data_IF_677779561917
#
_entry.id   IF_677779561917
#
_cell.length_a   1.000
_cell.length_b   1.000
_cell.length_c   1.000
_cell.angle_alpha   90.00
_cell.angle_beta   90.00
_cell.angle_gamma   90.00
#
_symmetry.space_group_name_H-M   'P 1'
#
loop_
_entity.id
_entity.type
_entity.pdbx_description
1 polymer ?
#
# COMPACT_ATOMS: atom_id res chain seq x y z
N UNK A 1 28.13 60.20 -40.53
CA UNK A 1 26.54 59.59 -40.67
C UNK A 1 25.65 59.76 -39.44
N UNK A 2 25.02 60.55 -39.15
CA UNK A 2 23.88 60.76 -38.21
C UNK A 2 23.27 59.59 -38.06
N UNK A 3 23.02 58.94 -36.81
CA UNK A 3 21.84 57.60 -36.86
C UNK A 3 20.75 58.31 -36.67
N UNK A 4 19.98 57.66 -37.78
CA UNK A 4 18.80 58.47 -37.64
C UNK A 4 17.79 57.84 -36.55
N UNK A 5 16.39 58.22 -36.08
CA UNK A 5 15.55 58.34 -35.24
C UNK A 5 15.17 56.60 -35.33
N UNK A 6 15.16 56.02 -36.71
CA UNK A 6 14.65 55.09 -36.66
C UNK A 6 15.64 53.87 -36.17
N UNK A 7 17.24 54.05 -36.50
CA UNK A 7 18.15 53.23 -35.86
C UNK A 7 18.03 53.38 -34.73
N UNK A 8 18.04 54.34 -34.23
CA UNK A 8 18.31 54.53 -32.44
C UNK A 8 17.24 53.53 -32.23
N UNK A 9 16.03 53.68 -32.50
CA UNK A 9 14.47 53.01 -31.97
C UNK A 9 14.70 51.53 -32.60
N UNK A 10 15.30 51.40 -33.25
CA UNK A 10 15.69 49.60 -33.87
C UNK A 10 17.38 49.05 -32.86
N UNK A 11 17.92 50.20 -32.32
CA UNK A 11 18.94 49.85 -31.27
C UNK A 11 18.65 49.31 -30.07
N UNK A 12 18.00 50.08 -29.30
CA UNK A 12 16.52 50.47 -27.90
C UNK A 12 15.84 49.02 -28.15
N UNK A 13 14.85 48.66 -28.97
CA UNK A 13 14.39 47.27 -29.64
C UNK A 13 15.53 46.14 -29.28
N UNK A 14 16.59 46.00 -29.86
CA UNK A 14 17.67 45.15 -29.79
C UNK A 14 17.95 44.37 -28.16
N UNK A 15 18.40 46.42 -27.90
CA UNK A 15 18.70 46.02 -26.57
C UNK A 15 17.98 46.05 -25.45
N UNK A 16 16.49 46.11 -25.50
CA UNK A 16 15.68 45.61 -24.19
C UNK A 16 15.19 44.07 -25.33
N UNK A 17 15.32 43.52 -25.94
CA UNK A 17 15.54 42.09 -26.52
C UNK A 17 16.28 41.15 -25.55
N UNK A 18 17.72 41.97 -25.75
CA UNK A 18 18.52 41.35 -24.89
C UNK A 18 18.84 41.30 -23.77
N UNK A 19 18.25 42.16 -22.90
CA UNK A 19 18.15 42.86 -21.89
C UNK A 19 16.54 41.39 -21.14
N UNK A 20 15.76 41.67 -21.98
CA UNK A 20 14.88 40.28 -21.73
C UNK A 20 15.30 39.11 -22.16
N UNK A 21 16.08 38.99 -22.66
CA UNK A 21 16.84 37.39 -23.33
C UNK A 21 17.61 36.86 -22.10
N UNK A 22 18.37 37.91 -21.31
CA UNK A 22 19.56 37.77 -20.78
C UNK A 22 18.83 37.64 -18.91
N UNK A 23 17.39 38.30 -19.06
CA UNK A 23 16.91 38.25 -18.03
C UNK A 23 16.01 37.22 -17.31
N UNK A 24 15.53 36.76 -18.80
CA UNK A 24 14.88 35.37 -19.03
C UNK A 24 15.38 33.91 -18.03
N UNK A 25 15.27 34.09 -16.76
CA UNK A 25 15.72 32.81 -16.18
C UNK A 25 16.17 33.55 -14.67
N UNK A 26 16.22 34.74 -14.75
CA UNK A 26 16.60 35.31 -13.16
C UNK A 26 15.71 36.36 -12.43
N UNK A 27 14.87 37.13 -13.51
CA UNK A 27 13.59 38.27 -13.28
C UNK A 27 12.26 37.40 -13.40
N UNK A 28 12.21 36.69 -14.56
CA UNK A 28 11.03 35.96 -14.88
C UNK A 28 10.91 34.77 -14.99
N UNK A 29 11.92 33.77 -13.97
CA UNK A 29 11.79 32.24 -13.98
C UNK A 29 10.22 32.45 -13.02
N UNK A 30 9.47 31.83 -13.58
CA UNK A 30 8.50 31.39 -13.02
C UNK A 30 9.27 30.17 -12.41
N UNK A 31 9.27 30.16 -11.03
CA UNK A 31 9.73 28.91 -10.24
C UNK A 31 9.30 27.80 -10.76
N UNK A 32 9.94 27.36 -11.75
CA UNK A 32 10.05 25.48 -12.09
C UNK A 32 10.36 24.74 -10.95
N UNK A 33 9.40 24.86 -9.99
CA UNK A 33 9.28 23.77 -9.10
C UNK A 33 9.43 22.38 -9.58
N UNK A 34 10.78 22.11 -9.42
CA UNK A 34 10.90 20.61 -9.84
C UNK A 34 10.49 20.19 -8.72
N UNK A 35 8.77 20.17 -8.85
CA UNK A 35 8.21 19.33 -7.78
C UNK A 35 8.93 18.17 -8.01
N UNK A 36 9.77 17.60 -6.70
CA UNK A 36 10.00 16.39 -6.38
C UNK A 36 8.60 16.63 -5.46
N UNK A 37 7.67 15.32 -5.83
CA UNK A 37 6.44 15.38 -4.64
C UNK A 37 7.12 14.95 -3.35
N UNK A 38 7.90 15.81 -2.39
CA UNK A 38 7.65 15.95 -1.13
C UNK A 38 6.16 15.81 -0.93
N UNK A 39 5.43 14.53 -1.09
CA UNK A 39 4.89 14.43 -0.34
C UNK A 39 5.31 14.08 0.93
N UNK A 40 4.78 15.70 1.53
CA UNK A 40 4.77 15.36 3.55
C UNK A 40 4.01 14.59 3.41
N UNK A 41 4.23 13.36 3.52
CA UNK A 41 3.20 11.71 3.93
C UNK A 41 2.54 12.18 5.07
N UNK A 42 1.50 13.06 4.97
CA UNK A 42 0.28 13.71 6.04
C UNK A 42 0.92 12.55 7.60
N UNK A 43 1.57 12.07 7.95
CA UNK A 43 1.98 11.05 8.75
C UNK A 43 0.40 11.11 9.69
N UNK A 44 -0.45 10.17 8.95
CA UNK A 44 -1.60 9.50 9.84
C UNK A 44 -1.30 9.00 10.98
N UNK A 45 -0.87 9.52 12.10
CA UNK A 45 -0.71 9.02 13.07
C UNK A 45 -1.61 8.06 13.82
N UNK A 46 -1.82 6.70 13.24
CA UNK A 46 -2.85 5.61 13.73
C UNK A 46 -2.87 6.01 15.36
N UNK A 47 -3.89 6.83 15.57
CA UNK A 47 -4.14 7.37 17.29
C UNK A 47 -3.34 6.55 17.95
N UNK A 48 -2.16 6.30 18.75
CA UNK A 48 -1.67 5.40 19.89
C UNK A 48 -0.44 4.65 19.34
N UNK A 49 -0.35 4.56 18.19
CA UNK A 49 0.96 3.54 17.85
C UNK A 49 2.43 4.14 17.97
N UNK A 50 2.97 3.30 17.99
CA UNK A 50 4.57 3.93 18.20
C UNK A 50 5.40 3.47 16.59
N UNK A 51 6.14 4.19 15.87
CA UNK A 51 6.87 4.14 14.88
C UNK A 51 8.31 3.16 15.18
N UNK A 52 8.35 2.90 16.63
CA UNK A 52 9.90 2.59 16.99
C UNK A 52 9.52 0.84 16.72
N UNK A 53 9.86 -0.35 16.13
CA UNK A 53 10.15 -1.34 15.88
C UNK A 53 10.06 -2.31 17.15
N UNK A 54 11.10 -2.16 17.92
CA UNK A 54 11.74 -2.39 19.08
C UNK A 54 10.84 -2.68 20.49
N UNK A 55 9.95 -1.42 20.35
CA UNK A 55 9.33 -0.85 21.28
C UNK A 55 7.80 -1.89 20.84
N UNK A 56 7.57 -1.92 19.83
CA UNK A 56 6.38 -2.85 19.02
C UNK A 56 6.52 -4.25 19.72
N UNK A 57 7.69 -4.57 19.35
CA UNK A 57 8.23 -6.47 19.20
C UNK A 57 8.13 -6.67 20.94
N UNK A 58 8.70 -5.68 21.04
CA UNK A 58 8.46 -5.95 23.22
C UNK A 58 7.55 -6.06 23.36
N UNK A 59 6.40 -5.29 22.98
CA UNK A 59 4.76 -5.30 23.65
C UNK A 59 4.25 -6.49 22.85
N UNK A 60 4.57 -6.95 21.90
CA UNK A 60 3.93 -7.82 20.93
C UNK A 60 4.29 -9.11 21.25
N UNK A 61 5.69 -9.54 21.94
CA UNK A 61 6.32 -10.41 22.26
C UNK A 61 6.66 -11.35 20.96
N UNK A 62 6.53 -10.94 19.92
CA UNK A 62 6.90 -11.22 18.09
C UNK A 62 8.10 -11.68 18.16
N UNK A 63 8.74 -12.46 17.23
CA UNK A 63 9.66 -13.32 17.00
C UNK A 63 9.90 -13.34 15.51
N UNK A 64 9.60 -12.71 14.60
CA UNK A 64 9.63 -11.93 13.23
C UNK A 64 9.07 -11.01 12.50
N UNK A 65 9.18 -10.48 11.98
CA UNK A 65 8.76 -9.39 11.12
C UNK A 65 8.49 -9.95 9.58
N UNK A 66 7.35 -9.76 8.88
CA UNK A 66 7.22 -9.49 7.44
C UNK A 66 6.97 -7.94 7.06
N UNK A 67 7.93 -7.34 6.52
CA UNK A 67 7.25 -6.09 5.51
C UNK A 67 6.78 -6.70 4.26
N UNK A 68 5.66 -5.41 3.70
CA UNK A 68 5.59 -5.30 2.37
C UNK A 68 5.87 -4.12 1.67
N UNK A 69 6.33 -3.77 0.56
CA UNK A 69 5.95 -2.70 -0.38
C UNK A 69 5.50 -3.40 -1.44
N UNK A 70 3.84 -2.14 -1.47
CA UNK A 70 2.68 -2.95 -2.57
C UNK A 70 2.02 -1.65 -2.65
N UNK A 71 1.84 -1.58 -4.12
CA UNK A 71 1.02 -0.33 -4.39
C UNK A 71 -0.64 -1.31 -4.83
N UNK A 72 -0.57 -2.28 -4.98
CA UNK A 72 -1.71 -3.27 -5.38
C UNK A 72 -2.50 -4.12 -4.52
N UNK A 73 -1.68 -4.49 -3.44
CA UNK A 73 -2.22 -5.39 -2.54
C UNK A 73 -1.60 -6.96 -2.78
N UNK A 74 -1.01 -7.23 -3.65
CA UNK A 74 -0.30 -8.78 -4.22
C UNK A 74 0.80 -9.11 -2.84
N UNK A 75 1.69 -8.18 -2.83
CA UNK A 75 2.43 -8.13 -1.91
C UNK A 75 2.48 -8.26 -0.54
N UNK A 76 0.85 -7.59 0.07
CA UNK A 76 0.44 -7.49 1.36
C UNK A 76 -0.72 -8.61 1.50
N UNK A 77 -0.67 -9.30 0.53
CA UNK A 77 -1.77 -10.71 0.63
C UNK A 77 -0.45 -11.28 0.78
N UNK A 78 0.31 -12.05 -0.10
CA UNK A 78 1.71 -12.73 0.48
C UNK A 78 2.32 -12.96 1.54
N UNK A 79 2.58 -11.63 2.18
CA UNK A 79 3.33 -11.50 3.30
C UNK A 79 2.13 -11.87 4.66
N UNK A 80 0.89 -11.51 4.51
CA UNK A 80 -0.20 -12.58 5.38
C UNK A 80 -0.13 -13.55 4.90
N UNK A 81 0.06 -13.86 4.10
CA UNK A 81 0.18 -15.92 3.77
C UNK A 81 1.53 -16.70 4.43
N UNK A 82 2.48 -15.83 4.31
CA UNK A 82 3.49 -15.90 4.94
C UNK A 82 3.97 -16.21 6.08
N UNK A 83 3.18 -15.14 6.63
CA UNK A 83 3.21 -14.53 8.44
C UNK A 83 2.37 -16.06 9.27
N UNK A 84 1.15 -16.05 8.43
CA UNK A 84 0.48 -17.34 8.95
C UNK A 84 0.85 -18.66 9.00
N UNK A 85 1.58 -18.89 7.99
CA UNK A 85 2.56 -20.27 7.73
C UNK A 85 3.68 -20.43 8.70
N UNK A 86 4.31 -19.10 9.18
CA UNK A 86 5.41 -18.79 10.34
C UNK A 86 4.82 -19.61 11.01
N UNK A 87 3.57 -18.51 12.25
CA UNK A 87 3.20 -19.43 12.78
C UNK A 87 2.67 -20.84 13.11
N UNK A 88 1.84 -20.84 12.36
CA UNK A 88 1.49 -22.50 12.03
C UNK A 88 2.05 -23.37 12.14
N UNK A 89 3.10 -23.19 11.02
CA UNK A 89 4.30 -24.37 10.89
C UNK A 89 5.42 -24.66 12.20
N UNK A 90 5.73 -23.17 12.23
CA UNK A 90 7.18 -23.12 13.19
C UNK A 90 6.94 -22.62 14.28
N UNK A 91 5.31 -22.18 14.74
CA UNK A 91 5.45 -21.80 16.12
C UNK A 91 6.22 -20.11 16.61
N UNK A 92 6.26 -19.53 15.38
CA UNK A 92 7.34 -18.41 15.76
C UNK A 92 5.84 -17.08 15.15
N UNK A 93 5.79 -16.00 16.31
CA UNK A 93 5.22 -15.34 16.80
C UNK A 93 5.68 -14.29 15.60
N UNK A 94 4.44 -14.13 14.66
CA UNK A 94 5.07 -13.08 13.34
C UNK A 94 3.73 -11.81 13.50
N UNK A 95 4.61 -10.70 13.04
CA UNK A 95 3.59 -9.99 12.73
C UNK A 95 4.05 -9.49 11.01
N UNK A 96 3.01 -8.92 10.76
CA UNK A 96 2.87 -8.44 9.34
C UNK A 96 3.31 -6.99 9.32
N UNK A 97 3.60 -6.15 8.50
CA UNK A 97 3.55 -4.80 8.60
C UNK A 97 4.19 -4.17 7.44
N UNK A 98 3.23 -2.97 7.55
CA UNK A 98 3.62 -1.82 6.51
C UNK A 98 4.55 -0.91 6.80
N UNK A 99 5.56 -0.79 5.36
CA UNK A 99 6.96 -0.29 5.53
C UNK A 99 6.85 1.08 6.19
N UNK A 100 5.80 1.85 5.30
CA UNK A 100 5.08 3.23 6.20
C UNK A 100 4.74 3.74 7.29
N UNK A 101 4.51 2.35 8.16
CA UNK A 101 4.20 2.64 9.29
C UNK A 101 5.42 2.73 10.35
N UNK A 102 6.75 2.41 9.93
CA UNK A 102 7.43 2.23 11.10
C UNK A 102 9.20 3.18 10.48
N UNK A 103 9.48 3.41 11.65
CA UNK A 103 11.16 3.65 11.27
C UNK A 103 12.24 2.92 11.61
N UNK A 104 13.41 3.34 11.09
CA UNK A 104 14.42 1.80 10.77
C UNK A 104 15.68 1.95 10.59
N UNK A 105 15.83 3.26 12.06
CA UNK A 105 17.05 3.78 12.06
C UNK A 105 17.75 2.93 13.01
N UNK A 106 16.67 2.13 14.09
CA UNK A 106 17.29 0.38 15.22
C UNK A 106 17.28 -1.12 14.60
N UNK A 107 16.71 -0.91 13.08
CA UNK A 107 16.67 -2.16 12.37
C UNK A 107 18.02 -3.28 13.07
N UNK A 108 19.01 -2.93 12.66
CA UNK A 108 20.33 -3.55 13.36
C UNK A 108 19.98 -4.31 14.78
N UNK A 109 19.61 -3.48 15.69
CA UNK A 109 19.54 -3.45 16.97
C UNK A 109 18.56 -4.77 17.46
N UNK A 110 17.55 -4.82 16.76
CA UNK A 110 16.37 -5.82 16.98
C UNK A 110 16.78 -7.59 17.21
N UNK A 111 17.81 -7.93 16.26
CA UNK A 111 18.60 -9.07 16.65
C UNK A 111 19.33 -9.22 18.20
N UNK A 112 19.40 -7.94 18.40
CA UNK A 112 19.77 -7.84 19.97
C UNK A 112 19.56 -7.43 20.64
N UNK A 113 18.46 -6.41 20.48
CA UNK A 113 17.43 -5.90 21.78
C UNK A 113 16.18 -6.98 21.44
N UNK A 114 15.79 -8.17 20.83
CA UNK A 114 14.83 -8.61 21.29
C UNK A 114 15.14 -10.56 21.75
N UNK A 115 14.94 -10.94 22.35
CA UNK A 115 15.22 -12.24 22.68
C UNK A 115 14.52 -12.91 21.96
N UNK A 116 15.61 -14.09 21.48
CA UNK A 116 15.09 -15.09 20.75
C UNK A 116 14.71 -15.07 18.92
N UNK A 117 14.84 -13.30 18.38
CA UNK A 117 14.44 -12.92 17.35
C UNK A 117 14.86 -13.54 16.15
N UNK A 118 14.36 -14.01 15.18
CA UNK A 118 14.46 -14.84 14.39
C UNK A 118 14.53 -14.32 13.09
N UNK A 119 14.00 -13.51 12.58
CA UNK A 119 13.77 -13.24 10.97
C UNK A 119 13.13 -12.42 10.52
N UNK A 120 13.41 -11.40 9.76
CA UNK A 120 12.81 -10.23 8.80
C UNK A 120 13.00 -10.96 7.20
N UNK A 121 11.35 -10.47 6.93
CA UNK A 121 11.08 -10.81 5.86
C UNK A 121 10.48 -9.91 4.56
N UNK A 122 11.00 -9.67 3.79
CA UNK A 122 10.37 -8.70 2.93
C UNK A 122 9.57 -9.27 1.69
N UNK A 123 8.33 -8.65 1.22
CA UNK A 123 8.19 -8.42 0.09
C UNK A 123 7.55 -7.61 -0.65
N UNK A 124 8.33 -7.32 -1.60
CA UNK A 124 8.51 -5.66 -2.54
C UNK A 124 8.44 -6.21 -3.80
N UNK A 125 7.16 -5.35 -4.20
CA UNK A 125 6.36 -5.03 -5.38
C UNK A 125 7.38 -3.92 -6.15
N UNK A 126 7.78 -4.07 -8.06
CA UNK A 126 8.71 -3.00 -8.24
C UNK A 126 7.38 -2.37 -9.15
N UNK A 127 7.32 -1.21 -8.85
CA UNK A 127 6.09 -0.23 -9.41
C UNK A 127 7.09 0.73 -10.77
N UNK A 128 6.65 1.07 -11.39
CA UNK A 128 6.98 1.83 -12.13
C UNK A 128 8.25 1.84 -13.40
N UNK A 129 9.17 2.87 -12.86
CA UNK A 129 10.56 2.61 -14.08
C UNK A 129 11.34 1.67 -13.09
N UNK A 130 10.90 0.86 -12.07
CA UNK A 130 12.28 0.27 -11.48
C UNK A 130 12.45 0.67 -9.89
N UNK A 131 10.96 1.37 -9.64
CA UNK A 131 11.10 2.48 -8.31
C UNK A 131 10.51 1.51 -7.39
N UNK A 132 10.59 1.85 -5.93
CA UNK A 132 9.86 1.68 -5.16
C UNK A 132 8.45 1.50 -5.04
N UNK A 133 7.44 1.05 -4.53
CA UNK A 133 6.22 1.20 -3.73
C UNK A 133 5.91 2.75 -3.27
N UNK A 134 5.38 3.41 -3.08
CA UNK A 134 4.64 4.30 -2.77
C UNK A 134 5.01 4.14 -0.49
N UNK A 135 4.63 3.14 -0.59
CA UNK A 135 4.71 2.66 1.02
C UNK A 135 6.11 2.38 1.57
N UNK A 136 7.22 2.11 0.11
CA UNK A 136 8.29 1.74 0.78
C UNK A 136 9.58 2.70 0.47
N UNK A 137 9.14 3.98 -0.49
CA UNK A 137 9.80 5.05 -0.53
C UNK A 137 10.90 5.11 0.72
N UNK A 138 10.43 5.85 1.87
CA UNK A 138 11.17 6.40 2.87
C UNK A 138 11.86 5.04 3.86
N UNK A 139 11.57 3.56 3.12
CA UNK A 139 12.90 2.77 3.75
C UNK A 139 13.83 2.99 2.71
N UNK A 140 13.61 2.77 1.05
CA UNK A 140 14.69 2.58 0.52
C UNK A 140 15.90 3.87 0.86
N UNK A 141 15.13 5.08 0.82
CA UNK A 141 16.09 6.76 1.15
C UNK A 141 16.62 6.48 2.57
N UNK A 142 16.16 5.57 3.23
CA UNK A 142 16.96 5.22 4.81
C UNK A 142 18.20 4.25 4.10
N UNK A 143 18.09 3.32 3.70
CA UNK A 143 18.88 2.41 2.65
C UNK A 143 20.10 3.19 1.96
N UNK A 144 20.05 4.22 1.44
CA UNK A 144 20.33 4.83 0.67
C UNK A 144 21.45 5.90 1.23
N UNK A 145 20.49 6.39 2.41
CA UNK A 145 21.31 7.77 2.78
C UNK A 145 21.56 8.06 4.01
N UNK A 146 21.02 6.80 4.77
CA UNK A 146 20.77 7.58 6.61
C UNK A 146 21.39 5.60 7.08
N UNK A 147 21.46 4.32 6.34
CA UNK A 147 21.60 3.52 6.97
C UNK A 147 23.55 2.79 7.27
N UNK A 148 23.65 2.89 8.21
CA UNK A 148 25.02 2.88 8.15
C UNK A 148 25.57 1.11 8.79
N UNK A 149 24.82 0.54 9.05
CA UNK A 149 25.42 -0.97 9.28
C UNK A 149 23.92 -1.97 9.57
N UNK A 150 24.01 -3.21 8.57
CA UNK A 150 23.35 -4.44 9.10
C UNK A 150 23.49 -5.72 9.30
N UNK A 151 24.90 -5.61 9.63
CA UNK A 151 25.83 -6.73 9.90
C UNK A 151 24.53 -8.29 10.87
N UNK A 152 23.96 -7.39 11.78
CA UNK A 152 23.13 -8.28 12.87
C UNK A 152 22.39 -8.68 11.96
N UNK A 153 21.83 -8.33 10.82
CA UNK A 153 20.51 -8.77 10.07
C UNK A 153 20.19 -10.17 9.45
N UNK A 154 19.21 -10.54 9.71
CA UNK A 154 19.29 -12.03 8.79
C UNK A 154 18.14 -11.67 8.04
N UNK A 155 17.83 -12.03 7.27
CA UNK A 155 16.38 -11.61 5.99
C UNK A 155 16.78 -12.70 4.96
N UNK A 156 15.13 -12.43 4.52
CA UNK A 156 14.47 -13.12 3.34
C UNK A 156 13.72 -12.18 2.39
N UNK A 157 13.98 -12.25 1.23
CA UNK A 157 13.23 -11.23 0.48
C UNK A 157 12.80 -12.28 -1.04
N UNK A 158 11.52 -12.16 -1.33
CA UNK A 158 10.18 -12.10 -2.13
C UNK A 158 10.27 -10.62 -3.19
N UNK A 159 10.80 -11.15 -4.18
CA UNK A 159 10.41 -9.76 -4.90
C UNK A 159 9.13 -10.45 -6.02
N UNK A 160 8.41 -8.94 -6.00
CA UNK A 160 6.91 -9.45 -7.23
C UNK A 160 7.78 -8.66 -8.45
N UNK A 161 6.91 -8.86 -9.60
CA UNK A 161 7.44 -7.94 -10.36
C UNK A 161 6.83 -8.58 -11.83
N UNK A 162 7.09 -8.06 -12.77
CA UNK A 162 6.43 -8.37 -14.14
C UNK A 162 7.46 -8.53 -15.74
N UNK A 163 7.95 -9.52 -16.17
CA UNK A 163 8.67 -9.78 -16.74
C UNK A 163 8.47 -8.97 -18.00
N UNK A 164 7.56 -8.45 -18.78
CA UNK A 164 7.22 -7.65 -19.61
C UNK A 164 7.68 -5.99 -19.46
N UNK A 165 8.10 -5.69 -18.35
CA UNK A 165 8.43 -4.72 -18.08
C UNK A 165 10.35 -4.55 -18.24
N UNK A 166 11.07 -3.65 -18.43
CA UNK A 166 12.41 -3.53 -18.52
C UNK A 166 12.78 -3.85 -17.20
N UNK A 167 12.71 -3.12 -16.10
CA UNK A 167 13.05 -3.50 -14.70
C UNK A 167 12.99 -4.37 -14.03
N UNK A 168 12.78 -5.98 -14.26
CA UNK A 168 12.13 -6.97 -13.92
C UNK A 168 12.54 -7.31 -12.09
N UNK A 169 11.70 -7.27 -11.41
CA UNK A 169 12.49 -6.94 -10.20
C UNK A 169 13.20 -6.24 -9.38
N UNK A 170 13.13 -5.02 -10.29
CA UNK A 170 14.35 -4.16 -9.71
C UNK A 170 14.20 -3.63 -8.42
N UNK A 171 13.54 -3.62 -7.25
CA UNK A 171 13.44 -3.24 -6.33
C UNK A 171 13.61 -4.78 -4.91
N UNK A 172 13.46 -5.80 -5.53
CA UNK A 172 14.04 -6.95 -4.70
C UNK A 172 15.33 -6.84 -4.95
N UNK A 173 15.95 -7.20 -6.14
CA UNK A 173 17.20 -7.04 -6.45
C UNK A 173 18.20 -5.87 -5.32
N UNK A 174 17.39 -4.57 -5.82
CA UNK A 174 17.76 -3.46 -4.92
C UNK A 174 18.17 -3.28 -3.52
N UNK A 175 17.34 -4.15 -2.83
CA UNK A 175 16.87 -4.40 -1.40
C UNK A 175 18.31 -5.34 -1.13
N UNK A 176 18.22 -6.34 -1.94
CA UNK A 176 19.52 -7.31 -1.09
C UNK A 176 21.02 -6.75 -1.35
N UNK A 177 20.91 -5.82 -2.93
CA UNK A 177 22.28 -4.89 -3.28
C UNK A 177 22.90 -4.24 -1.83
N UNK A 178 21.70 -3.12 -1.31
CA UNK A 178 21.74 -2.85 -0.46
C UNK A 178 22.19 -3.41 0.71
N UNK A 179 21.02 -4.37 1.62
CA UNK A 179 21.44 -4.93 2.57
C UNK A 179 22.72 -5.61 2.34
N UNK A 180 23.09 -6.14 1.19
CA UNK A 180 24.75 -6.80 0.92
C UNK A 180 26.20 -5.80 1.27
N UNK A 181 25.64 -4.65 1.02
CA UNK A 181 26.63 -3.42 1.55
C UNK A 181 26.64 -3.13 3.05
N UNK A 182 25.90 -3.40 3.61
CA UNK A 182 25.81 -3.69 5.22
C UNK A 182 26.28 -4.65 5.79
N UNK A 183 26.39 -6.23 5.33
CA UNK A 183 27.08 -7.33 5.81
C UNK A 183 25.39 -7.91 6.09
N UNK A 184 24.52 -7.38 5.73
CA UNK A 184 23.06 -8.61 6.17
C UNK A 184 23.02 -9.53 5.38
N UNK A 185 22.65 -10.72 6.49
CA UNK A 185 23.06 -12.16 5.73
C UNK A 185 21.52 -12.37 5.61
N UNK A 186 21.42 -12.67 3.69
CA UNK A 186 20.56 -13.38 3.16
C UNK A 186 20.01 -15.00 3.46
N UNK A 187 18.69 -15.26 4.05
CA UNK A 187 18.58 -16.29 4.50
C UNK A 187 17.82 -17.23 2.78
N UNK A 188 19.06 -18.09 2.22
CA UNK A 188 17.93 -18.92 0.97
C UNK A 188 18.30 -17.92 -0.13
N UNK A 189 17.38 -17.54 -0.92
CA UNK A 189 17.49 -17.47 -2.44
C UNK A 189 16.64 -16.30 -2.44
N UNK A 190 16.67 -15.31 -3.21
CA UNK A 190 16.18 -13.98 -3.66
C UNK A 190 14.95 -14.98 -4.45
N UNK A 191 13.76 -14.43 -3.79
CA UNK A 191 12.54 -14.99 -4.94
C UNK A 191 12.07 -13.96 -6.00
N UNK A 192 11.84 -14.33 -6.88
CA UNK A 192 11.48 -13.83 -8.31
C UNK A 192 9.95 -14.05 -8.57
N UNK A 193 9.35 -13.59 -8.01
CA UNK A 193 8.08 -13.54 -8.70
C UNK A 193 7.70 -13.05 -9.89
N UNK A 194 7.03 -13.64 -11.47
CA UNK A 194 6.95 -12.96 -12.78
C UNK A 194 4.84 -13.12 -12.94
N UNK A 195 4.91 -11.75 -12.58
CA UNK A 195 2.97 -11.53 -12.78
C UNK A 195 2.83 -11.56 -14.77
N UNK A 196 4.65 -11.37 -15.45
CA UNK A 196 4.14 -11.34 -16.95
C UNK A 196 3.59 -12.66 -17.67
N UNK A 197 3.97 -13.74 -17.00
CA UNK A 197 3.74 -14.96 -16.99
C UNK A 197 2.92 -15.81 -16.52
N UNK A 198 2.08 -14.86 -15.67
CA UNK A 198 0.83 -15.58 -14.71
C UNK A 198 1.53 -16.44 -13.93
N UNK A 199 2.95 -16.58 -13.33
CA UNK A 199 3.39 -17.75 -12.98
C UNK A 199 3.57 -16.86 -10.89
N UNK A 200 3.47 -16.18 -10.98
CA UNK A 200 3.34 -15.41 -9.29
C UNK A 200 2.92 -16.23 -8.79
N UNK A 201 1.96 -17.14 -8.63
CA UNK A 201 1.83 -18.08 -7.38
C UNK A 201 2.71 -19.09 -6.85
N UNK A 202 2.79 -19.29 -8.57
CA UNK A 202 3.78 -20.95 -8.47
C UNK A 202 5.46 -20.22 -8.05
N UNK A 203 5.81 -19.45 -8.47
CA UNK A 203 6.93 -18.69 -8.48
C UNK A 203 7.23 -18.85 -6.83
N UNK A 204 6.22 -18.14 -6.01
CA UNK A 204 6.02 -17.86 -4.64
C UNK A 204 5.86 -19.27 -3.85
N UNK A 205 5.45 -20.07 -4.49
CA UNK A 205 4.96 -21.54 -3.82
C UNK A 205 6.20 -22.30 -3.46
N UNK A 206 7.49 -22.31 -4.91
CA UNK A 206 8.20 -22.85 -5.27
C UNK A 206 9.46 -22.10 -4.20
N UNK A 207 9.58 -20.56 -4.29
CA UNK A 207 10.12 -19.92 -3.06
C UNK A 207 10.06 -20.42 -1.70
N UNK A 208 8.70 -20.16 -1.44
CA UNK A 208 8.21 -20.41 0.31
C UNK A 208 8.77 -22.07 0.70
N UNK A 209 8.65 -23.34 -0.20
CA UNK A 209 9.18 -24.12 0.79
C UNK A 209 10.55 -24.24 0.30
N UNK A 210 11.24 -23.93 -0.46
CA UNK A 210 12.72 -24.28 -0.48
C UNK A 210 12.98 -23.14 0.73
N UNK A 211 12.62 -21.96 0.65
CA UNK A 211 12.72 -21.32 2.31
C UNK A 211 12.70 -21.87 3.51
N UNK A 212 11.63 -22.87 3.91
CA UNK A 212 10.61 -23.62 4.91
C UNK A 212 12.12 -24.35 5.14
N UNK A 213 12.45 -25.19 3.83
CA UNK A 213 13.93 -25.88 3.79
C UNK A 213 15.31 -25.47 4.66
N UNK A 214 15.24 -24.34 4.07
CA UNK A 214 16.58 -23.72 4.59
C UNK A 214 16.46 -23.17 5.97
N UNK A 215 14.89 -22.45 5.99
CA UNK A 215 14.83 -22.25 7.40
C UNK A 215 15.22 -23.38 8.81
N UNK A 216 14.56 -24.31 8.47
CA UNK A 216 14.53 -25.74 9.06
C UNK A 216 16.05 -25.97 9.12
N UNK A 217 16.89 -25.56 8.41
CA UNK A 217 18.17 -26.15 9.07
C UNK A 217 19.20 -25.05 9.75
N UNK A 218 18.71 -23.84 9.04
CA UNK A 218 19.55 -22.61 9.90
C UNK A 218 19.28 -22.27 11.05
N UNK A 219 17.83 -22.33 11.27
CA UNK A 219 17.17 -21.78 12.47
C UNK A 219 16.92 -23.09 13.38
N UNK A 220 17.50 -24.39 13.29
CA UNK A 220 16.95 -25.38 14.22
C UNK A 220 15.91 -25.44 14.32
N UNK A 221 14.76 -24.60 13.46
CA UNK A 221 13.45 -25.25 14.42
C UNK A 221 12.03 -26.19 13.77
N UNK A 222 11.75 -27.09 14.67
CA UNK A 222 10.92 -28.13 14.25
C UNK A 222 9.78 -27.59 13.25
N UNK A 223 9.15 -28.29 12.35
CA UNK A 223 8.02 -27.79 11.53
C UNK A 223 6.99 -28.77 11.98
N UNK A 224 6.13 -28.18 12.20
CA UNK A 224 4.47 -28.98 12.91
C UNK A 224 3.56 -29.17 12.00
N UNK A 225 2.45 -30.08 12.16
CA UNK A 225 1.17 -30.28 11.34
C UNK A 225 0.81 -29.45 11.11
N UNK A 226 0.05 -27.92 10.01
CA UNK A 226 -0.40 -27.10 10.08
C UNK A 226 -1.48 -27.00 10.73
N UNK A 227 -2.11 -26.87 11.59
CA UNK A 227 -3.43 -26.62 12.24
C UNK A 227 -3.97 -24.94 11.84
N UNK A 228 -5.20 -25.42 11.70
CA UNK A 228 -5.56 -23.65 11.48
C UNK A 228 -5.81 -22.55 12.78
N UNK A 229 -5.09 -21.59 13.29
CA UNK A 229 -5.08 -20.86 14.18
C UNK A 229 -5.70 -19.27 14.17
N UNK A 230 -7.10 -19.06 14.44
CA UNK A 230 -7.77 -17.55 14.18
C UNK A 230 -6.81 -16.76 14.78
N UNK A 231 -6.20 -15.80 14.22
CA UNK A 231 -5.78 -14.60 14.82
C UNK A 231 -6.61 -13.91 15.41
N UNK A 232 -8.20 -14.09 14.87
CA UNK A 232 -9.27 -13.25 15.01
C UNK A 232 -10.52 -14.22 15.80
N UNK A 233 -10.54 -13.51 17.00
CA UNK A 233 -11.98 -14.60 17.44
C UNK A 233 -13.41 -13.69 17.18
N UNK A 234 -13.74 -14.65 16.32
CA UNK A 234 -15.51 -14.16 16.41
C UNK A 234 -16.69 -14.56 17.51
N UNK A 235 -16.90 -13.42 17.85
CA UNK A 235 -18.48 -13.93 18.88
C UNK A 235 -19.73 -13.08 18.13
N UNK A 236 -20.67 -14.11 18.35
CA UNK A 236 -21.81 -13.65 17.43
C UNK A 236 -22.54 -12.86 18.91
N UNK A 237 -23.22 -11.83 18.19
CA UNK A 237 -23.98 -10.54 19.17
C UNK A 237 -25.30 -10.61 18.16
N UNK A 238 -25.87 -11.12 19.53
CA UNK A 238 -27.70 -11.18 19.01
C UNK A 238 -28.59 -10.18 19.35
N UNK A 239 -28.17 -9.18 20.20
CA UNK A 239 -28.61 -7.55 21.13
C UNK A 239 -28.81 -6.61 19.74
N UNK A 240 -27.14 -6.66 18.92
CA UNK A 240 -27.36 -5.57 17.49
C UNK A 240 -27.97 -5.96 16.73
N UNK A 241 -28.60 -5.22 15.91
CA UNK A 241 -29.27 -5.61 14.61
C UNK A 241 -28.79 -4.78 13.77
N UNK A 242 -29.27 -4.21 12.11
CA UNK A 242 -28.59 -3.80 11.05
C UNK A 242 -29.19 -2.74 11.29
N UNK A 243 -30.29 -1.81 12.09
CA UNK A 243 -30.79 -0.74 11.99
C UNK A 243 -29.74 -0.24 13.52
N UNK A 244 -28.93 -0.86 13.85
CA UNK A 244 -27.96 -0.04 14.84
C UNK A 244 -26.78 0.56 14.72
N UNK A 245 -27.03 1.99 14.86
CA UNK A 245 -26.15 3.56 14.14
C UNK A 245 -24.60 2.90 14.42
N UNK A 246 -24.58 1.80 14.89
CA UNK A 246 -22.71 1.58 15.29
C UNK A 246 -22.54 0.61 14.67
N UNK A 247 -23.42 -0.36 13.90
CA UNK A 247 -23.43 -1.65 12.64
C UNK A 247 -22.30 -0.60 11.47
N UNK A 248 -22.01 -1.23 11.02
CA UNK A 248 -20.90 -1.14 9.39
C UNK A 248 -21.95 -2.04 8.57
N UNK A 249 -22.72 -1.39 7.66
CA UNK A 249 -23.11 -2.36 6.34
C UNK A 249 -22.24 -2.00 5.32
N UNK A 250 -21.23 -1.81 5.16
CA UNK A 250 -20.37 -1.98 4.11
C UNK A 250 -19.79 -0.42 4.08
N UNK A 251 -19.63 0.80 4.81
CA UNK A 251 -19.52 1.79 4.63
C UNK A 251 -17.35 1.33 4.64
N UNK A 252 -17.11 2.66 3.81
CA UNK A 252 -15.72 2.63 3.39
C UNK A 252 -14.71 2.67 4.69
N UNK A 253 -15.19 3.71 6.00
CA UNK A 253 -14.22 3.21 7.30
C UNK A 253 -15.05 3.60 8.52
N UNK A 254 -14.56 3.58 9.12
CA UNK A 254 -15.66 4.18 10.94
C UNK A 254 -15.92 4.98 10.46
N UNK A 255 -15.31 6.18 9.71
CA UNK A 255 -15.71 7.77 10.08
C UNK A 255 -17.12 7.75 9.26
N UNK A 256 -16.83 6.97 8.46
CA UNK A 256 -18.80 6.81 7.29
C UNK A 256 -19.68 6.43 8.28
N UNK A 257 -19.65 5.68 9.63
CA UNK A 257 -20.75 4.69 10.25
C UNK A 257 -20.99 5.92 11.56
N UNK A 258 -22.57 6.49 10.75
CA UNK A 258 -23.63 7.41 11.49
C UNK A 258 -22.62 8.77 11.93
N UNK A 259 -22.33 9.15 11.05
CA UNK A 259 -21.36 10.83 11.38
C UNK A 259 -22.44 11.64 12.15
N UNK A 260 -22.48 12.32 13.28
CA UNK A 260 -22.96 12.95 13.93
C UNK A 260 -22.82 14.58 14.69
N UNK A 261 -21.81 14.68 14.22
CA UNK A 261 -20.80 16.05 14.66
C UNK A 261 -20.60 16.60 13.49
N UNK A 262 -20.59 17.90 13.48
CA UNK A 262 -19.87 18.40 12.37
C UNK A 262 -18.17 18.45 12.17
N UNK A 263 -17.49 17.64 13.25
CA UNK A 263 -16.28 17.83 12.51
C UNK A 263 -16.33 16.83 12.00
N UNK A 264 -16.82 15.50 11.94
CA UNK A 264 -17.11 14.35 11.23
C UNK A 264 -17.35 14.61 10.01
N UNK A 265 -18.16 15.20 9.72
CA UNK A 265 -19.41 15.65 8.51
C UNK A 265 -18.44 16.52 7.61
N UNK A 266 -17.58 17.15 8.20
CA UNK A 266 -16.59 18.45 7.25
C UNK A 266 -15.46 17.10 7.08
N UNK A 267 -15.35 16.15 7.85
CA UNK A 267 -14.11 15.55 7.26
C UNK A 267 -14.34 14.28 6.43
N UNK A 268 -15.49 13.97 6.43
CA UNK A 268 -16.25 13.55 5.04
C UNK A 268 -16.03 14.56 3.64
N UNK A 269 -16.56 15.63 3.62
CA UNK A 269 -16.29 16.46 2.75
C UNK A 269 -14.95 17.06 2.26
N UNK A 270 -13.93 17.32 3.79
CA UNK A 270 -12.30 17.79 3.10
C UNK A 270 -11.45 17.05 3.40
N UNK A 271 -11.87 15.71 4.07
CA UNK A 271 -10.43 15.03 3.77
C UNK A 271 -10.22 15.46 5.63
N UNK A 272 -8.68 14.72 5.39
CA UNK A 272 -7.66 14.82 3.89
C UNK A 272 -8.23 12.98 3.29
N UNK A 273 -8.05 13.26 2.19
CA UNK A 273 -8.21 11.71 1.18
C UNK A 273 -7.14 11.10 0.73
N UNK A 274 -7.16 9.66 1.22
CA UNK A 274 -5.74 8.71 0.58
C UNK A 274 -6.51 6.86 1.02
N UNK A 275 -5.82 6.38 0.73
CA UNK A 275 -6.16 4.91 0.82
C UNK A 275 -6.67 4.32 2.03
N UNK A 276 -7.09 4.97 2.93
CA UNK A 276 -7.79 4.76 4.13
C UNK A 276 -8.82 5.49 4.36
N UNK A 277 -9.38 6.51 3.75
CA UNK A 277 -9.92 7.56 3.86
C UNK A 277 -10.56 8.24 2.64
N UNK A 278 -11.30 7.40 1.78
CA UNK A 278 -11.85 7.83 0.54
C UNK A 278 -13.10 9.10 0.42
N UNK A 279 -13.25 9.76 -1.05
CA UNK A 279 -14.39 10.12 -0.98
C UNK A 279 -15.74 9.90 -1.77
N UNK A 280 -16.61 9.65 -1.43
CA UNK A 280 -17.88 9.60 -1.79
C UNK A 280 -18.29 10.32 -2.92
N UNK A 281 -17.62 9.92 -4.49
CA UNK A 281 -17.99 10.94 -5.10
C UNK A 281 -19.18 10.59 -6.14
N UNK A 282 -19.73 11.48 -6.47
CA UNK A 282 -21.01 10.80 -7.21
C UNK A 282 -20.57 11.15 -8.92
N UNK A 283 -21.12 9.93 -9.23
CA UNK A 283 -21.34 9.87 -10.89
C UNK A 283 -22.37 10.84 -11.04
N UNK A 284 -21.82 12.10 -11.88
CA UNK A 284 -22.41 13.15 -12.64
C UNK A 284 -23.04 12.77 -13.94
N UNK A 285 -22.00 11.85 -14.76
CA UNK A 285 -22.19 11.57 -16.06
C UNK A 285 -21.47 10.14 -16.11
N UNK A 286 -22.34 9.32 -17.30
CA UNK A 286 -21.46 8.12 -17.76
C UNK A 286 -22.02 7.92 -19.03
N UNK A 287 -21.11 7.41 -19.97
CA UNK A 287 -21.05 6.78 -21.07
C UNK A 287 -20.53 5.37 -21.68
N UNK A 288 -21.02 4.93 -22.26
CA UNK A 288 -20.56 4.06 -23.63
C UNK A 288 -19.82 4.36 -24.24
N UNK A 289 -18.89 3.98 -24.81
CA UNK A 289 -17.49 4.79 -25.88
C UNK A 289 -17.29 3.52 -26.72
N UNK A 290 -17.77 2.52 -26.86
CA UNK A 290 -17.44 1.54 -27.57
C UNK A 290 -18.81 1.41 -28.33
N UNK A 291 -19.41 1.00 -29.41
CA UNK A 291 -19.89 0.65 -30.82
C UNK A 291 -20.05 -0.99 -30.85
N UNK A 292 -19.30 -1.58 -29.75
CA UNK A 292 -19.07 -2.96 -29.89
C UNK A 292 -20.27 -3.95 -29.08
N UNK A 293 -20.31 -5.36 -29.63
CA UNK A 293 -21.43 -6.21 -28.28
C UNK A 293 -20.49 -6.72 -27.59
N UNK A 294 -19.50 -7.16 -27.68
CA UNK A 294 -18.20 -7.61 -27.05
C UNK A 294 -17.43 -7.25 -26.00
N UNK A 295 -17.11 -5.85 -26.30
CA UNK A 295 -16.23 -4.95 -25.13
C UNK A 295 -16.93 -3.71 -24.95
N UNK A 296 -17.00 -3.41 -23.41
CA UNK A 296 -17.76 -2.08 -22.99
C UNK A 296 -16.62 -1.20 -22.58
N UNK A 297 -16.50 -0.13 -22.67
CA UNK A 297 -16.05 0.89 -22.43
C UNK A 297 -16.85 2.20 -22.01
N UNK A 298 -16.58 2.35 -20.37
CA UNK A 298 -17.67 3.24 -19.87
C UNK A 298 -16.59 4.90 -19.61
N UNK A 299 -16.96 6.02 -20.28
CA UNK A 299 -16.63 7.33 -19.66
C UNK A 299 -17.79 7.39 -18.48
N UNK A 300 -16.83 8.33 -17.13
CA UNK A 300 -17.45 8.26 -15.98
C UNK A 300 -16.63 9.74 -15.87
N UNK A 301 -17.88 10.66 -15.63
CA UNK A 301 -17.75 11.75 -14.35
C UNK A 301 -18.12 11.46 -13.39
N UNK A 302 -16.79 12.02 -12.77
CA UNK A 302 -16.93 12.08 -10.77
C UNK A 302 -17.12 14.05 -10.38
N UNK A 303 -18.09 13.96 -9.54
CA UNK A 303 -18.03 15.42 -9.05
C UNK A 303 -17.40 15.26 -7.80
N UNK A 304 -16.54 16.80 -8.02
CA UNK A 304 -15.48 17.06 -6.83
C UNK A 304 -15.47 18.28 -6.23
N UNK A 305 -16.95 19.02 -6.85
CA UNK A 305 -16.60 20.54 -6.40
C UNK A 305 -17.28 20.71 -4.81
N UNK A 306 -17.80 19.81 -4.17
CA UNK A 306 -18.14 20.02 -2.75
C UNK A 306 -17.00 19.18 -2.00
N UNK A 307 -16.08 19.21 -2.37
CA UNK A 307 -14.90 18.53 -1.81
C UNK A 307 -13.37 19.64 -1.92
N UNK A 308 -12.19 19.31 -0.97
CA UNK A 308 -11.09 19.90 -1.15
C UNK A 308 -10.40 19.07 -1.84
N UNK A 309 -10.49 17.89 -2.81
CA UNK A 309 -10.00 16.74 -3.25
C UNK A 309 -9.54 17.71 -4.76
N UNK A 310 -8.19 17.57 -5.16
CA UNK A 310 -7.22 18.11 -6.05
C UNK A 310 -6.68 17.11 -6.96
N UNK A 311 -6.38 17.77 -8.24
CA UNK A 311 -5.80 16.68 -9.04
C UNK A 311 -5.02 17.14 -10.52
N UNK A 312 -4.27 17.08 -10.74
CA UNK A 312 -3.40 17.35 -12.06
C UNK A 312 -3.35 16.46 -13.29
N UNK A 313 -3.25 16.68 -14.24
CA UNK A 313 -3.28 16.02 -15.22
C UNK A 313 -2.44 14.88 -15.65
N UNK A 314 -2.70 13.80 -15.42
CA UNK A 314 -1.72 12.39 -15.43
C UNK A 314 -1.73 11.76 -13.64
N UNK A 315 -2.27 12.17 -13.00
CA UNK A 315 -2.79 11.64 -11.69
C UNK A 315 -3.32 10.92 -12.14
N UNK A 316 -3.77 9.81 -10.68
CA UNK A 316 -4.22 8.38 -11.03
C UNK A 316 -5.93 8.40 -10.32
N UNK A 317 -6.87 8.13 -10.34
CA UNK A 317 -7.91 7.84 -9.49
C UNK A 317 -8.03 6.34 -9.36
N UNK A 318 -8.24 6.59 -7.73
CA UNK A 318 -8.41 5.11 -7.06
C UNK A 318 -10.35 4.76 -6.97
N UNK A 319 -10.41 4.06 -7.20
CA UNK A 319 -11.73 3.78 -7.51
C UNK A 319 -12.41 2.09 -6.25
N UNK A 320 -13.22 2.27 -5.10
CA UNK A 320 -13.06 1.19 -4.45
C UNK A 320 -14.24 0.45 -4.99
N UNK A 321 -14.33 -1.11 -5.25
CA UNK A 321 -15.42 -1.84 -5.84
C UNK A 321 -16.33 -2.53 -4.67
N UNK A 322 -16.66 -2.77 -5.22
CA UNK A 322 -18.01 -3.40 -4.02
C UNK A 322 -18.02 -4.97 -5.40
N UNK A 323 -18.15 -6.23 -4.67
CA UNK A 323 -18.27 -7.02 -5.21
C UNK A 323 -19.88 -7.22 -5.98
N UNK A 324 -19.79 -8.20 -7.09
CA UNK A 324 -21.24 -8.09 -7.69
C UNK A 324 -22.36 -9.12 -6.25
N UNK A 325 -23.77 -8.84 -6.78
CA UNK A 325 -24.56 -9.96 -5.80
C UNK A 325 -24.20 -11.30 -6.41
N UNK A 326 -24.09 -11.39 -7.47
CA UNK A 326 -24.12 -12.93 -7.60
C UNK A 326 -22.81 -14.09 -7.50
N UNK A 327 -21.70 -13.37 -7.27
CA UNK A 327 -20.80 -13.66 -6.87
C UNK A 327 -20.70 -13.63 -5.35
N UNK A 328 -21.46 -12.88 -4.51
CA UNK A 328 -21.52 -12.99 -2.72
C UNK A 328 -22.77 -13.91 -2.57
N UNK A 329 -23.72 -14.37 -3.31
CA UNK A 329 -24.93 -15.19 -3.17
C UNK A 329 -24.02 -16.50 -3.06
N UNK A 330 -23.53 -16.68 -4.94
CA UNK A 330 -22.57 -17.93 -4.40
C UNK A 330 -21.49 -18.62 -3.44
N UNK A 331 -20.88 -17.37 -3.03
CA UNK A 331 -20.37 -17.48 -1.64
C UNK A 331 -20.90 -18.00 -0.56
N UNK A 332 -21.81 -16.85 -0.06
CA UNK A 332 -22.92 -17.51 1.13
C UNK A 332 -23.72 -18.45 1.12
N UNK A 333 -24.41 -19.10 -0.51
CA UNK A 333 -24.78 -20.90 -0.72
C UNK A 333 -23.54 -21.88 -0.20
N UNK A 334 -22.10 -21.94 -1.01
CA UNK A 334 -21.43 -22.51 -0.57
C UNK A 334 -20.57 -22.42 0.75
N UNK A 335 -20.58 -21.31 1.39
CA UNK A 335 -20.40 -21.77 2.87
C UNK A 335 -21.70 -22.12 3.74
N UNK A 336 -22.39 -21.97 3.11
CA UNK A 336 -23.91 -22.35 4.00
C UNK A 336 -24.40 -20.92 4.91
N UNK A 337 -24.09 -20.14 4.38
CA UNK A 337 -24.40 -18.62 5.42
C UNK A 337 -25.46 -17.80 5.10
N UNK A 338 -26.21 -18.45 4.28
CA UNK A 338 -27.50 -17.67 3.08
C UNK A 338 -28.69 -17.01 4.31
N UNK A 339 -29.26 -17.86 5.14
CA UNK A 339 -29.37 -17.38 6.55
C UNK A 339 -29.11 -16.69 7.63
N UNK A 340 -27.53 -16.76 7.47
CA UNK A 340 -27.12 -15.62 8.55
C UNK A 340 -26.56 -14.42 8.25
N UNK A 341 -27.27 -14.28 6.50
CA UNK A 341 -26.55 -12.63 5.69
C UNK A 341 -26.84 -11.52 6.20
N UNK A 342 -27.93 -11.28 7.49
CA UNK A 342 -28.25 -10.00 8.19
C UNK A 342 -27.74 -10.37 9.63
N UNK A 343 -27.02 -11.20 10.01
CA UNK A 343 -26.29 -11.14 11.57
C UNK A 343 -25.14 -10.62 11.25
N UNK A 344 -25.15 -9.96 12.75
CA UNK A 344 -24.17 -8.87 13.33
C UNK A 344 -23.30 -9.58 13.68
N UNK A 345 -21.42 -9.19 13.46
CA UNK A 345 -20.50 -10.13 13.94
C UNK A 345 -20.15 -9.12 14.74
N UNK A 346 -19.73 -9.23 16.10
CA UNK A 346 -18.66 -8.15 16.65
C UNK A 346 -17.66 -8.23 16.09
N UNK A 347 -17.24 -7.12 15.80
CA UNK A 347 -15.53 -7.16 15.76
C UNK A 347 -14.91 -5.62 15.50
N UNK A 348 -13.90 -5.36 15.99
CA UNK A 348 -13.15 -4.15 15.21
C UNK A 348 -12.60 -4.64 13.96
N UNK A 349 -12.86 -4.89 12.84
CA UNK A 349 -13.10 -5.35 11.86
C UNK A 349 -11.71 -3.77 11.43
N UNK A 350 -10.59 -3.73 11.85
CA UNK A 350 -10.00 -2.85 10.80
C UNK A 350 -10.29 -3.09 9.37
N UNK A 351 -10.67 -2.77 8.43
CA UNK A 351 -10.95 -2.28 7.48
C UNK A 351 -9.53 -1.92 6.49
N UNK A 352 -8.75 -3.60 6.92
CA UNK A 352 -7.62 -3.65 6.04
C UNK A 352 -8.33 -3.87 4.46
N UNK A 353 -7.41 -3.07 3.67
CA UNK A 353 -8.24 -3.16 2.48
C UNK A 353 -7.48 -4.72 2.26
N UNK A 354 -8.86 -5.27 1.13
CA UNK A 354 -8.55 -6.62 0.45
C UNK A 354 -9.40 -7.81 1.38
N UNK A 355 -10.21 -7.93 2.06
CA UNK A 355 -10.92 -8.70 2.22
C UNK A 355 -12.15 -8.56 3.09
N UNK A 356 -12.78 -8.31 1.44
CA UNK A 356 -14.60 -7.72 2.04
C UNK A 356 -15.34 -8.93 1.68
N UNK A 357 -16.11 -9.67 2.11
CA UNK A 357 -17.20 -10.38 2.46
C UNK A 357 -18.15 -9.37 2.84
N UNK A 358 -18.41 -8.40 1.78
CA UNK A 358 -19.90 -7.83 1.85
C UNK A 358 -20.75 -8.75 2.43
N UNK A 359 -21.81 -8.71 3.06
CA UNK A 359 -22.91 -9.11 3.30
C UNK A 359 -24.20 -7.68 3.90
N UNK A 360 -24.12 -6.47 3.04
CA UNK A 360 -25.85 -6.47 2.89
C UNK A 360 -25.98 -5.55 1.75
N UNK A 361 -26.99 -5.39 1.80
CA UNK A 361 -27.81 -4.95 0.24
C UNK A 361 -28.74 -3.76 0.18
N UNK A 362 -28.30 -2.79 -0.74
CA UNK A 362 -29.49 -1.68 -0.74
C UNK A 362 -29.98 -2.14 -2.36
N UNK A 363 -30.85 -1.92 -2.38
CA UNK A 363 -31.68 -2.26 -3.84
C UNK A 363 -32.48 -0.50 -3.95
N UNK A 364 -31.52 -0.17 -4.94
CA UNK A 364 -31.73 0.75 -6.20
C UNK A 364 -32.60 0.14 -6.90
N UNK A 365 -34.49 0.22 -6.80
CA UNK A 365 -35.19 -0.44 -7.97
C UNK A 365 -35.12 1.07 -8.58
N UNK A 366 -35.00 1.01 -9.63
CA UNK A 366 -35.63 2.32 -10.61
C UNK A 366 -36.96 2.35 -10.35
#
# INVERSE_FOLDING_TARGET
>A
MAMDTLDLGALVAIFLALVAYFTKGSLWAVENTHYSPTFKSASSSSSGKTRDLIETLKKTGKKAIVFYGSQTGTAEDYSYKFSKELQSRFSIPTMCCDLADYDFDKLNDIFEEIDDFCLISFFMATYGEGEPTDNANEFFEYLENECENLSNVKYTCFALGNSTYEFYNAIGKKLVEEFDKFDAKLIGKLGLGDDGKATMDEDYLSWKDELFDTLRSELNIEEKEVIYEPSIKITENNELTINDKIVSLGEPNKDYINPTTDIELKKLQFGPFNHTHPYLAPIKFSKELFNSKERNCIHAEFDLSNTNLKYSTGDHIAIWPSNSNENVFKLLEILNLSDKKNQTLPGNFRPNFKKFIKINFTLFTK
#
